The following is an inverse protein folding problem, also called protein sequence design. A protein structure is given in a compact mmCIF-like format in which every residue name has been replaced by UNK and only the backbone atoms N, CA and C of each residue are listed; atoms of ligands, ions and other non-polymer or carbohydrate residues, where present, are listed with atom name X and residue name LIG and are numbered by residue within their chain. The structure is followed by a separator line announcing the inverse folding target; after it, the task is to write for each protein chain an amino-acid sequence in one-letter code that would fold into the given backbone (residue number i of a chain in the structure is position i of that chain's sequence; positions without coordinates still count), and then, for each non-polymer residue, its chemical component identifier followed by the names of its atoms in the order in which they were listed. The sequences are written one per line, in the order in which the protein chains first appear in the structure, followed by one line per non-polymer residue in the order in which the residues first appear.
data_IF_735342005761
#
_entry.id   IF_735342005761
#
_cell.length_a   1.000
_cell.length_b   1.000
_cell.length_c   1.000
_cell.angle_alpha   90.00
_cell.angle_beta   90.00
_cell.angle_gamma   90.00
#
_symmetry.space_group_name_H-M   'P 1'
#
loop_
_entity.id
_entity.type
_entity.pdbx_description
1 polymer ?
#
# COMPACT_ATOMS: atom_id res chain seq x y z
N UNK A 1 18.45 65.46 40.86
CA UNK A 1 17.56 65.05 40.84
C UNK A 1 16.70 65.37 39.27
N UNK A 2 16.52 64.11 38.63
CA UNK A 2 16.45 64.30 37.18
C UNK A 2 15.00 63.32 37.05
N UNK A 3 13.97 63.83 36.51
CA UNK A 3 12.96 63.14 35.82
C UNK A 3 13.22 62.86 34.34
N UNK A 4 13.43 61.55 34.28
CA UNK A 4 13.21 60.81 32.86
C UNK A 4 11.70 61.04 32.46
N UNK A 5 11.44 60.72 31.17
CA UNK A 5 10.14 60.51 30.86
C UNK A 5 9.93 59.75 29.79
N UNK A 6 8.97 58.64 30.48
CA UNK A 6 8.45 57.60 29.92
C UNK A 6 7.98 57.33 28.78
N UNK A 7 8.40 57.11 27.76
CA UNK A 7 7.93 56.82 26.62
C UNK A 7 6.89 55.54 25.89
N UNK A 8 5.63 55.76 26.13
CA UNK A 8 4.86 54.64 25.81
C UNK A 8 5.61 53.88 24.39
N UNK A 9 5.81 53.43 23.91
CA UNK A 9 5.28 52.31 23.19
C UNK A 9 4.43 51.19 22.71
N UNK A 10 3.15 51.87 22.27
CA UNK A 10 2.57 50.97 21.79
C UNK A 10 3.02 50.09 20.53
N UNK A 11 3.30 48.92 20.64
CA UNK A 11 3.40 48.11 19.19
C UNK A 11 2.48 47.04 19.20
N UNK A 12 1.41 47.18 17.89
CA UNK A 12 0.76 46.76 17.31
C UNK A 12 1.45 45.73 17.15
N UNK A 13 1.25 44.86 16.96
CA UNK A 13 1.64 43.37 16.48
C UNK A 13 0.97 43.05 15.39
N UNK A 14 0.89 43.34 14.32
CA UNK A 14 0.62 43.34 12.95
C UNK A 14 1.52 42.84 12.26
N UNK A 15 1.85 40.98 12.07
CA UNK A 15 3.24 39.94 12.23
C UNK A 15 2.31 38.95 11.78
N UNK A 16 1.74 38.79 10.33
CA UNK A 16 1.31 37.86 9.68
C UNK A 16 2.99 37.33 8.94
N UNK A 17 3.83 37.06 9.65
CA UNK A 17 5.11 36.59 9.11
C UNK A 17 4.61 35.31 8.42
N UNK A 18 4.48 34.86 7.53
CA UNK A 18 4.61 34.00 6.14
C UNK A 18 6.36 33.67 6.30
N UNK A 19 6.60 32.61 7.30
CA UNK A 19 7.80 31.89 8.12
C UNK A 19 8.39 31.19 6.79
N UNK A 20 9.23 31.22 6.58
CA UNK A 20 9.68 30.50 4.85
C UNK A 20 10.56 29.60 6.19
N UNK A 21 10.03 28.55 5.70
CA UNK A 21 10.59 27.14 6.41
C UNK A 21 10.39 27.06 7.76
N UNK A 22 8.74 26.97 8.00
CA UNK A 22 7.99 26.75 8.98
C UNK A 22 8.00 24.76 8.86
N UNK A 23 8.10 24.45 10.23
CA UNK A 23 8.14 22.99 10.79
C UNK A 23 6.92 22.10 10.00
N UNK A 24 6.95 21.27 9.33
CA UNK A 24 5.84 20.31 8.71
C UNK A 24 4.99 20.15 9.86
N UNK A 25 3.31 20.29 9.46
CA UNK A 25 2.30 20.43 10.73
C UNK A 25 1.89 18.77 10.79
N UNK A 26 3.16 17.99 11.75
CA UNK A 26 2.89 16.40 12.14
C UNK A 26 2.08 16.26 13.07
N UNK A 27 1.28 15.38 13.22
CA UNK A 27 0.50 14.75 14.56
C UNK A 27 -0.59 14.36 13.55
N UNK A 28 -1.61 13.58 14.81
CA UNK A 28 -2.65 13.20 14.28
C UNK A 28 -3.83 14.22 14.19
N UNK A 29 -4.65 14.37 12.35
CA UNK A 29 -5.63 15.29 12.19
C UNK A 29 -7.03 14.35 11.94
N UNK A 30 -8.08 14.86 12.37
CA UNK A 30 -9.08 14.52 12.60
C UNK A 30 -10.39 15.35 11.68
N UNK A 31 -11.17 14.99 10.68
CA UNK A 31 -12.33 15.44 10.63
C UNK A 31 -12.75 14.89 9.36
N UNK A 32 -14.10 15.79 8.80
CA UNK A 32 -15.19 14.82 7.72
C UNK A 32 -14.77 15.58 6.32
N UNK A 33 -15.17 15.13 5.00
CA UNK A 33 -14.72 15.32 3.86
C UNK A 33 -16.61 14.81 3.88
N UNK A 34 -17.33 15.85 3.09
CA UNK A 34 -18.39 15.95 2.28
C UNK A 34 -18.32 15.81 0.76
N UNK A 35 -19.19 15.38 -0.21
CA UNK A 35 -19.63 14.92 -1.48
C UNK A 35 -20.73 14.65 -2.03
N UNK A 36 -21.54 15.15 -2.59
CA UNK A 36 -22.67 15.35 -3.16
C UNK A 36 -23.81 14.57 -1.67
N UNK A 37 -23.65 15.28 -0.78
CA UNK A 37 -25.01 14.73 0.10
C UNK A 37 -24.62 13.74 1.41
N UNK A 38 -22.89 13.52 1.12
CA UNK A 38 -22.83 12.43 1.74
C UNK A 38 -21.50 12.45 2.38
N UNK A 39 -21.54 12.02 3.64
CA UNK A 39 -20.35 12.80 4.86
C UNK A 39 -19.35 11.38 4.94
N UNK A 40 -17.94 11.44 4.87
CA UNK A 40 -17.03 10.62 5.69
C UNK A 40 -16.45 10.72 6.43
N UNK A 41 -16.29 10.03 7.65
CA UNK A 41 -14.98 10.78 8.96
C UNK A 41 -13.60 9.84 8.32
N UNK A 42 -13.10 11.19 8.19
CA UNK A 42 -11.13 10.70 8.24
C UNK A 42 -10.29 11.42 8.69
N UNK A 43 -9.18 10.23 9.08
CA UNK A 43 -7.84 10.66 10.17
C UNK A 43 -6.83 10.55 9.30
N UNK A 44 -6.36 11.57 9.18
CA UNK A 44 -4.49 11.87 8.83
C UNK A 44 -3.66 11.77 9.77
N UNK A 45 -2.78 10.68 9.97
CA UNK A 45 -1.59 11.00 10.90
C UNK A 45 -0.51 11.60 9.51
N UNK A 46 0.22 12.69 10.02
CA UNK A 46 1.53 12.73 9.47
C UNK A 46 2.56 12.66 10.61
N UNK A 47 3.64 11.76 10.11
CA UNK A 47 4.59 11.88 10.88
C UNK A 47 6.16 12.37 9.96
N UNK A 48 7.00 13.12 10.66
CA UNK A 48 8.09 13.65 10.08
C UNK A 48 9.49 12.16 10.13
N UNK A 49 10.02 11.46 9.37
CA UNK A 49 11.01 10.20 9.27
C UNK A 49 11.96 10.68 9.54
N UNK A 50 12.38 11.79 8.69
CA UNK A 50 13.75 12.39 8.96
C UNK A 50 13.92 14.09 7.92
N UNK A 51 14.43 14.62 8.39
CA UNK A 51 14.30 15.77 8.28
C UNK A 51 13.60 16.41 6.80
N UNK A 52 12.89 17.14 6.40
CA UNK A 52 12.13 17.38 5.12
C UNK A 52 11.22 15.93 4.23
N UNK A 53 11.88 15.02 5.28
CA UNK A 53 10.48 13.84 4.68
C UNK A 53 9.57 13.21 5.40
N UNK A 54 8.20 13.71 4.75
CA UNK A 54 7.37 13.48 5.37
C UNK A 54 6.68 11.98 5.03
N UNK A 55 5.92 11.10 5.77
CA UNK A 55 4.99 9.63 5.34
C UNK A 55 2.96 10.61 6.23
N UNK A 56 2.53 9.92 4.97
CA UNK A 56 1.02 10.47 5.56
C UNK A 56 0.52 9.16 5.63
N UNK A 57 -0.84 8.48 6.26
CA UNK A 57 -1.63 7.77 6.49
C UNK A 57 -2.92 8.73 6.31
N UNK A 58 -3.66 8.32 5.50
CA UNK A 58 -4.77 9.24 5.38
C UNK A 58 -6.39 7.30 5.66
N UNK A 59 -7.05 7.25 6.93
CA UNK A 59 -8.12 6.45 7.78
C UNK A 59 -9.45 6.83 7.06
N UNK A 60 -10.10 5.72 6.43
CA UNK A 60 -11.75 6.39 6.68
C UNK A 60 -12.17 5.35 7.79
N UNK A 61 -12.55 5.79 8.84
CA UNK A 61 -12.92 5.01 9.94
C UNK A 61 -14.25 3.90 10.17
N UNK A 62 -14.99 4.92 9.54
CA UNK A 62 -16.21 4.58 8.67
C UNK A 62 -16.37 3.17 7.78
N UNK A 63 -14.97 3.15 7.21
CA UNK A 63 -15.28 1.82 5.92
C UNK A 63 -13.74 1.68 6.10
N UNK A 64 -14.10 0.10 7.05
CA UNK A 64 -13.08 -0.69 7.26
C UNK A 64 -11.77 -1.20 6.18
N UNK A 65 -10.95 -1.31 6.05
CA UNK A 65 -9.78 -1.46 5.27
C UNK A 65 -9.31 -0.26 3.74
N UNK A 66 -10.32 0.96 4.31
CA UNK A 66 -10.28 2.01 3.42
C UNK A 66 -8.77 3.04 3.98
N UNK A 67 -7.74 2.78 3.55
CA UNK A 67 -6.74 3.27 3.80
C UNK A 67 -5.69 3.68 2.53
N UNK A 68 -5.38 4.96 3.07
CA UNK A 68 -4.62 5.26 2.07
C UNK A 68 -2.88 5.89 2.77
N UNK A 69 -2.45 5.13 2.28
CA UNK A 69 -0.90 5.79 2.27
C UNK A 69 -0.19 6.47 1.22
N UNK A 70 0.38 7.63 1.76
CA UNK A 70 0.66 8.70 0.25
C UNK A 70 2.26 8.46 -0.29
N UNK A 71 2.15 8.19 -1.39
CA UNK A 71 3.42 8.01 -2.25
C UNK A 71 4.30 9.27 -2.16
N UNK A 72 3.72 10.36 -1.87
CA UNK A 72 4.22 11.31 -2.30
C UNK A 72 3.51 12.28 -0.89
N UNK A 73 4.68 12.83 -0.09
CA UNK A 73 3.79 13.79 1.35
C UNK A 73 5.01 15.07 0.72
N UNK A 74 4.55 16.17 0.57
CA UNK A 74 5.49 17.37 0.33
C UNK A 74 4.64 18.60 1.52
N UNK A 75 5.45 19.21 2.10
CA UNK A 75 5.18 20.36 2.62
C UNK A 75 6.25 21.92 2.40
N UNK A 76 5.44 23.06 1.59
CA UNK A 76 5.71 23.89 1.68
C UNK A 76 5.01 24.89 2.11
N UNK A 77 5.35 25.32 2.95
CA UNK A 77 4.54 26.00 4.22
C UNK A 77 4.23 27.39 3.57
N UNK A 78 3.07 27.49 3.91
CA UNK A 78 1.75 26.70 4.92
C UNK A 78 1.15 25.71 3.58
N UNK A 79 1.40 25.24 2.55
CA UNK A 79 1.20 23.92 1.51
C UNK A 79 1.14 22.72 2.18
N UNK A 80 0.24 22.03 2.23
CA UNK A 80 0.90 20.61 2.39
C UNK A 80 0.22 19.67 1.06
N UNK A 81 1.08 19.11 0.44
CA UNK A 81 0.13 18.12 -0.38
C UNK A 81 0.36 17.08 -0.39
N UNK A 82 -0.33 15.39 -0.42
CA UNK A 82 -0.55 14.56 -0.93
C UNK A 82 -1.00 13.93 -1.67
N UNK A 83 -0.01 12.71 -2.54
CA UNK A 83 -0.82 11.94 -3.44
C UNK A 83 -0.66 10.12 -3.37
N UNK A 84 -1.48 9.55 -3.50
CA UNK A 84 -1.58 7.93 -3.59
C UNK A 84 -0.57 7.63 -3.99
N UNK A 85 -0.72 7.84 -5.51
CA UNK A 85 -0.12 7.01 -6.84
C UNK A 85 0.18 8.22 -7.82
N UNK A 86 1.22 9.21 -7.79
CA UNK A 86 1.43 10.21 -8.74
C UNK A 86 1.17 9.76 -9.82
N UNK A 87 0.92 10.56 -10.97
CA UNK A 87 -0.27 10.22 -12.37
C UNK A 87 -0.89 8.84 -12.18
N UNK A 88 -0.98 8.05 -11.77
CA UNK A 88 -2.24 7.20 -11.83
C UNK A 88 -3.63 7.52 -11.36
N UNK A 89 -4.78 7.62 -12.56
CA UNK A 89 -6.15 7.80 -12.73
C UNK A 89 -6.66 6.64 -11.70
N UNK A 90 -7.55 7.46 -10.77
CA UNK A 90 -8.36 6.90 -9.65
C UNK A 90 -7.80 6.94 -8.25
N UNK A 91 -6.40 7.68 -8.32
CA UNK A 91 -5.86 8.05 -7.04
C UNK A 91 -6.04 9.20 -5.72
N UNK A 92 -6.12 9.07 -4.89
CA UNK A 92 -6.64 9.76 -4.10
C UNK A 92 -5.70 11.42 -3.87
N UNK A 93 -5.74 12.49 -4.01
CA UNK A 93 -4.56 14.08 -3.63
C UNK A 93 -5.88 14.83 -2.69
N UNK A 94 -4.20 14.99 -1.94
CA UNK A 94 -5.23 15.93 -0.60
C UNK A 94 -4.32 17.24 -1.04
N UNK A 95 -4.57 18.73 -1.45
CA UNK A 95 -4.16 19.62 -0.96
C UNK A 95 -4.72 20.56 0.05
N UNK A 96 -3.92 21.05 1.11
CA UNK A 96 -4.21 21.67 2.31
C UNK A 96 -3.18 22.67 2.59
N UNK A 97 -4.21 23.84 3.18
CA UNK A 97 -3.02 24.75 3.28
C UNK A 97 -3.25 24.76 5.34
N UNK A 98 -1.77 24.70 5.65
CA UNK A 98 -1.99 24.82 7.65
C UNK A 98 -2.61 26.46 8.21
N UNK A 99 -3.32 26.62 8.85
CA UNK A 99 -3.87 27.51 9.58
C UNK A 99 -3.56 26.88 10.89
N UNK A 100 -2.52 27.26 11.88
CA UNK A 100 -2.66 26.67 13.19
C UNK A 100 -2.53 25.01 13.69
N UNK A 101 -3.41 24.73 14.26
CA UNK A 101 -4.04 23.56 14.22
C UNK A 101 -4.79 22.77 13.21
N UNK A 102 -5.36 23.78 12.36
CA UNK A 102 -6.35 23.13 11.62
C UNK A 102 -5.01 23.13 9.97
N UNK A 103 -5.91 22.05 9.60
CA UNK A 103 -5.45 22.03 7.81
C UNK A 103 -6.82 22.07 6.99
N UNK A 104 -6.86 22.60 5.96
CA UNK A 104 -8.02 23.37 5.00
C UNK A 104 -7.87 23.07 3.57
N UNK A 105 -8.62 22.38 2.99
CA UNK A 105 -8.52 22.42 1.74
C UNK A 105 -9.45 21.16 1.26
N UNK A 106 -8.83 20.96 -0.04
CA UNK A 106 -9.47 19.86 -1.08
C UNK A 106 -8.70 17.89 -1.03
N UNK A 107 -9.81 17.45 -1.01
CA UNK A 107 -9.23 15.77 -0.98
C UNK A 107 -10.24 15.65 -2.90
N UNK A 108 -9.24 15.38 -3.31
CA UNK A 108 -9.35 14.87 -4.82
C UNK A 108 -9.57 13.43 -4.51
N UNK A 109 -11.08 12.66 -5.40
CA UNK A 109 -10.37 11.14 -5.51
C UNK A 109 -10.89 10.99 -6.91
N UNK A 110 -9.62 10.21 -7.76
CA UNK A 110 -10.23 10.47 -9.38
C UNK A 110 -10.12 11.50 -10.02
N UNK A 111 -10.80 11.54 -11.12
CA UNK A 111 -10.94 12.61 -11.97
C UNK A 111 -12.27 13.51 -11.77
N UNK A 112 -13.37 13.16 -10.73
CA UNK A 112 -14.41 13.28 -11.03
C UNK A 112 -14.80 13.96 -8.95
N UNK A 113 -14.15 13.91 -8.56
CA UNK A 113 -14.80 14.01 -7.06
C UNK A 113 -13.92 14.63 -6.24
N UNK A 114 -14.44 15.68 -6.10
CA UNK A 114 -13.70 16.88 -4.88
C UNK A 114 -14.39 17.05 -3.61
N UNK A 115 -13.77 16.93 -2.55
CA UNK A 115 -14.46 16.98 -1.50
C UNK A 115 -13.71 17.97 -0.60
N UNK A 116 -14.20 18.94 -0.05
CA UNK A 116 -13.94 20.54 0.45
C UNK A 116 -13.52 19.28 2.40
N UNK A 117 -12.50 19.97 2.94
CA UNK A 117 -12.22 19.23 3.97
C UNK A 117 -11.59 20.58 5.26
N UNK A 118 -12.08 20.66 6.65
CA UNK A 118 -11.42 21.25 7.67
C UNK A 118 -11.22 19.82 8.54
N UNK A 119 -9.45 19.68 9.15
CA UNK A 119 -8.83 18.98 9.89
C UNK A 119 -8.53 19.64 10.80
N UNK A 120 -8.71 18.74 12.08
CA UNK A 120 -7.93 19.70 13.29
C UNK A 120 -7.54 18.44 13.40
N UNK A 121 -6.08 19.13 14.23
CA UNK A 121 -4.71 18.37 15.21
C UNK A 121 -5.24 17.99 16.76
N UNK A 122 -5.77 16.92 17.02
CA UNK A 122 -5.54 15.65 18.04
C UNK A 122 -5.00 15.60 18.68
N UNK A 123 -3.48 15.86 18.75
CA UNK A 123 -2.14 14.86 18.94
C UNK A 123 -1.21 14.44 18.01
N UNK A 124 0.05 13.39 18.63
CA UNK A 124 0.69 12.66 17.75
C UNK A 124 -0.20 12.11 17.26
N UNK A 125 0.93 11.81 15.82
CA UNK A 125 0.40 10.78 15.14
C UNK A 125 0.36 9.19 15.83
N UNK A 126 -0.19 8.14 15.87
CA UNK A 126 -0.21 6.94 16.49
C UNK A 126 1.13 6.32 15.94
N UNK A 127 1.64 4.74 16.74
CA UNK A 127 2.49 4.42 16.27
C UNK A 127 2.05 3.33 15.07
N UNK A 128 2.37 3.33 13.63
CA UNK A 128 2.11 2.86 12.80
C UNK A 128 1.57 1.44 12.58
N UNK A 129 1.94 0.86 13.89
CA UNK A 129 1.73 -0.80 14.13
C UNK A 129 2.53 -1.63 13.25
N UNK A 130 3.46 -1.24 12.84
CA UNK A 130 4.58 -2.18 12.05
C UNK A 130 5.97 -1.26 12.26
N UNK A 131 7.17 -2.40 12.14
CA UNK A 131 8.73 -1.84 12.35
C UNK A 131 9.43 -1.63 10.95
N UNK A 132 9.79 -0.63 10.29
CA UNK A 132 10.05 -0.56 9.01
C UNK A 132 11.29 -0.55 9.38
N UNK A 133 12.32 -1.61 8.28
CA UNK A 133 13.37 -2.05 8.28
C UNK A 133 14.47 -2.77 7.33
N UNK A 134 15.42 -2.45 7.60
CA UNK A 134 16.06 -3.11 6.21
C UNK A 134 16.42 -4.53 6.08
N UNK A 135 16.38 -5.32 5.13
CA UNK A 135 16.66 -6.61 5.65
C UNK A 135 18.01 -7.12 3.91
N UNK A 136 19.49 -6.82 4.50
CA UNK A 136 20.54 -7.26 3.32
C UNK A 136 20.38 -8.58 2.88
N UNK A 137 20.28 -8.64 1.25
CA UNK A 137 20.33 -9.98 0.70
C UNK A 137 21.08 -10.03 -0.32
N UNK A 138 22.18 -11.12 0.03
CA UNK A 138 23.44 -11.30 -1.05
C UNK A 138 23.07 -12.52 -2.22
N UNK A 139 23.19 -11.87 -3.56
CA UNK A 139 23.46 -12.77 -4.72
C UNK A 139 24.65 -12.93 -4.86
N UNK A 140 25.20 -14.22 -4.89
CA UNK A 140 26.35 -14.80 -5.96
C UNK A 140 27.26 -13.42 -7.25
N UNK A 141 28.13 -12.96 -6.75
CA UNK A 141 28.20 -12.42 -8.23
C UNK A 141 27.87 -10.76 -8.40
N UNK A 142 27.37 -10.58 -6.78
CA UNK A 142 26.10 -9.43 -7.14
C UNK A 142 26.45 -8.46 -5.68
N UNK A 143 26.73 -7.13 -5.45
CA UNK A 143 26.41 -6.16 -4.38
C UNK A 143 25.22 -6.97 -3.63
N UNK A 144 25.64 -6.82 -2.47
CA UNK A 144 24.47 -6.92 -1.36
C UNK A 144 23.48 -6.03 -1.49
N UNK A 145 22.16 -6.12 -1.57
CA UNK A 145 20.98 -5.35 -1.63
C UNK A 145 20.53 -5.73 -0.15
N UNK A 146 20.08 -3.80 -0.11
CA UNK A 146 19.65 -3.72 1.32
C UNK A 146 18.12 -3.50 0.71
N UNK A 147 16.99 -4.28 0.77
CA UNK A 147 15.63 -4.23 0.74
C UNK A 147 14.82 -4.06 1.95
N UNK A 148 13.63 -3.33 1.65
CA UNK A 148 12.62 -2.96 2.83
C UNK A 148 11.62 -3.60 3.24
N UNK A 149 12.06 -4.16 4.53
CA UNK A 149 11.09 -5.13 5.45
C UNK A 149 10.44 -4.63 6.04
N UNK A 150 9.08 -4.71 6.09
CA UNK A 150 7.91 -4.45 7.34
C UNK A 150 7.58 -5.46 8.29
N UNK A 151 8.01 -5.21 9.15
CA UNK A 151 7.67 -6.10 10.79
C UNK A 151 6.61 -6.10 11.08
N UNK A 152 5.28 -6.73 11.75
CA UNK A 152 4.25 -6.56 12.68
C UNK A 152 5.54 -5.80 13.77
N UNK A 153 4.22 -5.22 14.35
CA UNK A 153 4.69 -4.91 16.06
C UNK A 153 3.70 -4.87 16.78
N UNK A 154 3.46 -6.43 17.11
CA UNK A 154 2.74 -7.12 17.97
C UNK A 154 3.05 -7.93 18.71
N UNK A 155 2.82 -9.10 19.62
CA UNK A 155 3.31 -9.56 20.49
C UNK A 155 3.44 -11.03 20.20
N UNK A 156 3.26 -11.73 18.89
CA UNK A 156 3.26 -12.59 18.19
C UNK A 156 4.91 -13.06 18.19
N UNK A 157 5.30 -13.99 18.59
CA UNK A 157 7.04 -14.32 18.06
C UNK A 157 7.38 -14.79 16.80
N UNK A 158 6.44 -15.40 16.04
CA UNK A 158 6.45 -15.45 14.43
C UNK A 158 5.45 -15.23 13.75
N UNK A 159 5.92 -14.58 12.27
CA UNK A 159 4.66 -14.20 11.55
C UNK A 159 5.09 -14.89 10.52
N UNK A 160 3.84 -14.77 9.81
CA UNK A 160 3.93 -15.44 8.02
C UNK A 160 4.61 -14.40 6.93
N UNK A 161 5.11 -14.48 6.32
CA UNK A 161 5.70 -13.66 5.29
C UNK A 161 5.95 -13.71 4.22
N UNK A 162 5.70 -12.15 3.22
CA UNK A 162 5.97 -12.37 1.89
C UNK A 162 6.88 -12.14 1.29
N UNK A 163 7.35 -12.08 0.00
CA UNK A 163 8.49 -11.66 -0.66
C UNK A 163 7.32 -10.99 -1.84
N UNK A 164 7.70 -9.50 -2.01
CA UNK A 164 6.35 -9.11 -3.01
C UNK A 164 7.69 -8.65 -4.38
N UNK A 165 6.82 -9.04 -5.50
CA UNK A 165 7.84 -8.66 -6.62
C UNK A 165 6.73 -7.33 -7.29
N UNK A 166 8.12 -6.60 -7.52
CA UNK A 166 7.14 -5.03 -7.67
C UNK A 166 7.48 -5.20 -9.85
N UNK A 167 6.48 -4.50 -10.56
CA UNK A 167 7.24 -3.64 -11.48
C UNK A 167 6.87 -2.05 -11.33
N UNK A 168 7.90 -1.49 -12.48
CA UNK A 168 8.08 0.12 -12.14
C UNK A 168 6.86 0.47 -11.82
N UNK A 169 5.71 0.24 -12.96
CA UNK A 169 4.56 0.44 -12.78
C UNK A 169 3.75 0.46 -11.48
N UNK A 170 4.09 -0.95 -10.48
CA UNK A 170 3.08 -1.31 -9.89
C UNK A 170 3.71 -1.17 -8.20
N UNK A 171 5.42 -0.43 -8.15
CA UNK A 171 5.81 -0.41 -6.96
C UNK A 171 5.32 0.31 -5.46
N UNK A 172 4.43 1.70 -6.00
CA UNK A 172 3.63 2.36 -4.92
C UNK A 172 2.61 1.40 -3.75
N UNK A 173 1.97 0.41 -5.49
CA UNK A 173 1.12 -0.33 -4.96
C UNK A 173 1.45 -1.55 -3.87
N UNK A 174 2.85 -2.05 -4.70
CA UNK A 174 2.91 -2.88 -3.72
C UNK A 174 3.48 -2.37 -2.23
N UNK A 175 4.16 -1.42 -2.35
CA UNK A 175 4.41 -0.55 -0.97
C UNK A 175 2.83 -0.23 0.06
N UNK A 176 1.91 -0.34 -0.40
CA UNK A 176 0.72 -0.04 -0.04
C UNK A 176 0.24 -1.47 0.54
N UNK A 177 0.36 -2.52 -0.55
CA UNK A 177 0.28 -4.21 0.28
C UNK A 177 0.85 -4.37 1.32
N UNK A 178 2.30 -3.85 1.04
CA UNK A 178 3.31 -4.70 2.60
C UNK A 178 2.75 -4.32 3.52
N UNK A 179 2.37 -2.40 3.57
CA UNK A 179 1.72 -2.09 5.00
C UNK A 179 0.67 -2.59 5.38
N UNK A 180 -0.10 -3.01 4.43
CA UNK A 180 -1.77 -3.41 5.13
C UNK A 180 -1.21 -5.04 5.42
N UNK A 181 -0.49 -5.84 4.80
CA UNK A 181 0.07 -7.06 5.50
C UNK A 181 0.69 -6.77 6.97
N UNK A 182 1.37 -6.04 7.18
CA UNK A 182 1.98 -5.82 8.52
C UNK A 182 1.42 -5.51 9.48
N UNK A 183 0.04 -4.14 9.25
CA UNK A 183 -0.73 -4.09 10.09
C UNK A 183 -1.80 -5.28 10.51
N UNK A 184 -2.02 -6.71 9.78
CA UNK A 184 -2.11 -7.56 10.14
C UNK A 184 -1.45 -8.78 10.13
N UNK A 185 -0.25 -8.49 10.91
CA UNK A 185 0.44 -9.64 11.32
C UNK A 185 1.47 -10.36 10.14
N UNK A 186 1.27 -10.05 8.92
CA UNK A 186 2.02 -10.63 8.30
C UNK A 186 3.23 -9.78 7.51
N UNK A 187 4.56 -10.27 7.60
CA UNK A 187 5.50 -9.78 7.35
C UNK A 187 5.98 -9.63 6.30
N UNK A 188 6.35 -8.17 5.07
CA UNK A 188 6.35 -8.07 3.59
C UNK A 188 7.61 -7.37 3.39
N UNK A 189 8.46 -7.79 2.45
CA UNK A 189 10.05 -7.90 2.11
C UNK A 189 9.29 -7.08 0.47
N UNK A 190 9.77 -6.23 0.02
CA UNK A 190 9.33 -5.36 -0.96
C UNK A 190 10.75 -5.82 -1.62
N UNK A 191 10.68 -6.21 -3.11
CA UNK A 191 11.84 -6.09 -4.16
C UNK A 191 11.62 -4.67 -5.08
N UNK A 192 12.65 -4.82 -5.64
CA UNK A 192 12.63 -3.16 -6.68
C UNK A 192 12.13 -4.09 -7.53
N UNK A 193 11.58 -3.13 -8.85
CA UNK A 193 11.56 -3.60 -10.27
C UNK A 193 12.61 -4.48 -10.28
N UNK A 194 12.41 -5.42 -11.45
CA UNK A 194 13.71 -6.03 -11.99
C UNK A 194 14.57 -5.15 -12.91
N UNK A 195 15.87 -5.51 -12.97
CA UNK A 195 16.50 -4.33 -13.82
C UNK A 195 16.63 -5.43 -15.17
N UNK A 196 17.01 -4.65 -16.33
CA UNK A 196 16.81 -5.74 -17.63
C UNK A 196 18.03 -6.70 -17.60
N UNK A 197 18.90 -6.29 -17.27
CA UNK A 197 20.44 -7.31 -16.67
C UNK A 197 19.91 -8.40 -15.85
N UNK A 198 19.10 -8.28 -15.38
CA UNK A 198 18.97 -9.07 -13.67
C UNK A 198 18.13 -10.72 -14.57
N UNK A 199 18.42 -11.57 -14.19
CA UNK A 199 18.25 -13.20 -14.17
C UNK A 199 17.01 -12.91 -13.04
N UNK A 200 15.70 -12.58 -13.64
CA UNK A 200 14.68 -12.26 -12.94
C UNK A 200 14.18 -12.99 -11.73
N UNK A 201 14.99 -13.98 -11.46
CA UNK A 201 14.56 -15.04 -10.60
C UNK A 201 15.42 -15.52 -9.46
N UNK A 202 17.12 -14.70 -9.88
CA UNK A 202 18.09 -14.74 -8.80
C UNK A 202 17.72 -14.23 -7.45
N UNK A 203 17.32 -12.83 -7.66
CA UNK A 203 17.03 -11.97 -5.91
C UNK A 203 15.58 -12.66 -5.65
N UNK A 204 14.72 -12.44 -5.98
CA UNK A 204 13.23 -13.19 -5.29
C UNK A 204 14.19 -14.48 -4.43
N UNK A 205 14.74 -15.49 -4.83
CA UNK A 205 15.04 -16.72 -4.44
C UNK A 205 15.98 -16.20 -3.35
N UNK A 206 16.96 -15.30 -3.84
CA UNK A 206 17.90 -15.14 -2.31
C UNK A 206 17.03 -14.46 -1.90
N UNK A 207 16.05 -13.44 -1.80
CA UNK A 207 15.42 -12.44 -0.31
C UNK A 207 14.29 -13.97 -0.16
N UNK A 208 13.59 -14.70 -0.43
CA UNK A 208 12.82 -16.13 0.21
C UNK A 208 13.83 -16.63 1.23
N UNK A 209 15.26 -16.72 0.97
CA UNK A 209 16.35 -17.74 1.76
C UNK A 209 16.34 -16.42 2.65
N UNK A 210 17.11 -15.26 2.42
CA UNK A 210 17.17 -14.03 3.39
C UNK A 210 15.66 -14.10 4.67
N UNK A 211 15.01 -14.09 4.14
CA UNK A 211 13.72 -13.91 4.94
C UNK A 211 13.06 -14.75 5.64
N UNK A 212 13.20 -15.98 5.34
CA UNK A 212 13.35 -17.52 6.27
C UNK A 212 14.23 -17.72 7.46
N UNK A 213 15.49 -16.73 7.41
CA UNK A 213 16.39 -16.29 8.37
C UNK A 213 15.70 -15.58 9.32
N UNK A 214 15.07 -14.67 9.48
CA UNK A 214 14.87 -13.63 10.16
C UNK A 214 13.85 -14.32 11.24
N UNK A 215 14.45 -13.94 12.77
CA UNK A 215 14.08 -14.59 14.22
C UNK A 215 12.53 -14.30 14.36
N UNK A 216 11.95 -13.14 13.34
CA UNK A 216 10.58 -12.60 13.74
C UNK A 216 9.68 -13.60 12.80
N UNK A 217 10.29 -14.79 12.04
CA UNK A 217 9.81 -14.83 10.81
C UNK A 217 9.51 -16.42 10.83
N UNK A 218 8.62 -16.69 10.41
CA UNK A 218 8.03 -18.76 10.14
C UNK A 218 8.57 -18.64 9.30
N UNK A 219 9.78 -19.65 9.10
CA UNK A 219 10.31 -20.07 8.13
C UNK A 219 9.68 -21.31 7.08
N UNK A 220 8.88 -21.53 7.59
CA UNK A 220 8.12 -22.45 7.01
C UNK A 220 6.49 -22.02 6.42
N UNK A 221 6.23 -20.29 6.73
CA UNK A 221 5.19 -19.38 6.18
C UNK A 221 5.61 -18.49 5.25
N UNK A 222 6.98 -18.97 4.46
CA UNK A 222 7.29 -17.62 3.49
C UNK A 222 6.89 -18.14 2.20
N UNK A 223 6.21 -16.97 1.32
CA UNK A 223 5.68 -17.31 -0.11
C UNK A 223 5.81 -16.15 -0.57
N UNK A 224 5.52 -15.94 -2.06
CA UNK A 224 5.71 -14.93 -2.85
C UNK A 224 4.25 -14.03 -3.17
N UNK A 225 4.38 -12.83 -3.28
CA UNK A 225 3.55 -12.10 -3.90
C UNK A 225 3.85 -11.90 -5.14
N UNK A 226 3.28 -11.61 -6.23
CA UNK A 226 3.12 -10.90 -7.60
C UNK A 226 1.64 -10.44 -8.49
N UNK A 227 1.60 -9.00 -9.20
CA UNK A 227 0.63 -8.78 -9.86
C UNK A 227 1.11 -8.43 -11.13
N UNK A 228 0.18 -8.84 -12.53
CA UNK A 228 0.39 -8.61 -13.71
C UNK A 228 1.64 -9.42 -13.62
N UNK A 229 2.56 -8.34 -14.64
CA UNK A 229 3.76 -9.09 -15.74
C UNK A 229 5.18 -9.65 -13.87
N UNK A 230 4.40 -9.31 -13.18
CA UNK A 230 5.56 -9.71 -11.87
C UNK A 230 4.94 -11.42 -11.36
N UNK A 231 3.87 -11.68 -11.85
CA UNK A 231 3.50 -12.85 -11.88
C UNK A 231 4.15 -13.91 -12.57
N UNK A 232 4.56 -13.54 -13.47
CA UNK A 232 5.42 -14.70 -14.63
C UNK A 232 6.75 -14.61 -13.55
N UNK A 233 7.46 -13.98 -13.03
CA UNK A 233 8.44 -14.14 -12.10
C UNK A 233 8.46 -14.83 -11.11
N UNK A 234 7.12 -14.44 -10.63
CA UNK A 234 6.74 -15.43 -9.07
C UNK A 234 6.83 -16.80 -9.45
N UNK A 235 6.69 -17.25 -10.78
CA UNK A 235 6.20 -18.65 -11.53
C UNK A 235 7.92 -19.23 -11.11
N UNK A 236 8.34 -18.50 -12.10
CA UNK A 236 9.82 -18.92 -12.61
C UNK A 236 10.85 -18.90 -11.18
N UNK A 237 10.64 -18.29 -10.03
CA UNK A 237 11.19 -18.11 -9.06
C UNK A 237 10.95 -19.32 -7.61
N UNK A 238 9.75 -19.52 -7.86
CA UNK A 238 8.86 -20.96 -7.68
C UNK A 238 9.48 -22.44 -8.05
N UNK A 239 9.84 -21.89 -9.26
CA UNK A 239 10.49 -23.36 -9.59
C UNK A 239 11.63 -23.72 -8.83
N UNK A 240 12.26 -22.54 -8.12
CA UNK A 240 13.63 -22.54 -7.93
C UNK A 240 14.02 -22.96 -6.49
N UNK A 241 15.24 -23.88 -5.96
CA UNK A 241 15.31 -23.93 -4.68
C UNK A 241 16.09 -22.54 -4.03
N UNK A 242 15.73 -22.11 -2.67
CA UNK A 242 14.28 -22.83 -1.84
C UNK A 242 13.63 -23.09 -2.55
N UNK A 243 12.25 -23.80 -2.20
CA UNK A 243 11.10 -23.71 -2.84
C UNK A 243 9.75 -22.81 -2.04
N UNK A 244 9.04 -21.84 -2.18
CA UNK A 244 8.20 -20.95 -1.53
C UNK A 244 7.19 -22.18 -1.01
N UNK A 245 6.74 -21.43 0.38
CA UNK A 245 5.54 -22.16 1.13
C UNK A 245 4.19 -22.31 0.39
N UNK A 246 3.85 -20.90 -0.23
CA UNK A 246 2.84 -20.76 -0.74
C UNK A 246 2.85 -19.52 -2.20
N UNK A 247 1.95 -19.38 -2.76
CA UNK A 247 2.21 -17.86 -3.55
C UNK A 247 1.01 -17.40 -4.00
N UNK A 248 1.12 -15.85 -3.45
CA UNK A 248 -0.39 -14.93 -3.77
C UNK A 248 -0.05 -14.44 -5.82
N UNK A 249 -0.86 -14.56 -6.51
CA UNK A 249 -0.93 -14.43 -8.13
C UNK A 249 -2.59 -12.96 -8.03
N UNK A 250 -1.84 -11.84 -8.44
CA UNK A 250 -2.74 -10.75 -8.77
C UNK A 250 -2.47 -10.35 -10.28
N UNK A 251 -3.92 -10.69 -11.21
CA UNK A 251 -3.90 -10.14 -12.57
C UNK A 251 -3.09 -11.28 -13.17
N UNK A 252 -2.74 -12.34 -13.50
CA UNK A 252 -1.74 -13.34 -14.01
C UNK A 252 -2.65 -13.69 -15.36
N UNK A 253 -1.51 -12.65 -16.50
CA UNK A 253 -1.95 -13.42 -17.83
C UNK A 253 -1.67 -14.86 -17.68
N UNK A 254 -2.97 -15.67 -18.52
CA UNK A 254 -3.12 -16.86 -18.40
C UNK A 254 -4.36 -16.88 -20.23
N UNK A 255 -4.81 -16.10 -20.45
CA UNK A 255 -5.46 -16.04 -21.26
C UNK A 255 -5.48 -17.39 -22.43
N UNK A 256 -3.83 -17.20 -22.50
CA UNK A 256 -3.63 -18.76 -24.10
C UNK A 256 -2.74 -19.75 -22.98
N UNK A 257 -3.14 -20.65 -24.14
CA UNK A 257 -2.02 -22.28 -23.36
C UNK A 257 -0.73 -21.93 -22.98
N UNK A 258 0.01 -21.04 -23.75
CA UNK A 258 1.17 -21.23 -23.73
C UNK A 258 1.77 -19.86 -22.53
N UNK A 259 1.06 -18.65 -22.29
CA UNK A 259 1.02 -18.26 -20.54
C UNK A 259 0.18 -19.03 -19.66
N UNK A 260 -0.88 -19.72 -19.59
CA UNK A 260 -1.12 -20.82 -18.82
C UNK A 260 -0.09 -21.63 -18.17
N UNK A 261 0.84 -21.89 -19.75
CA UNK A 261 1.91 -23.27 -19.12
C UNK A 261 3.10 -23.08 -18.12
N UNK A 262 3.10 -21.53 -18.00
CA UNK A 262 4.64 -20.87 -16.91
C UNK A 262 3.95 -21.23 -15.45
N UNK A 263 2.09 -21.16 -15.73
CA UNK A 263 1.62 -21.80 -14.08
C UNK A 263 2.18 -23.08 -13.50
N UNK A 264 1.98 -23.95 -14.53
CA UNK A 264 2.33 -25.42 -14.47
C UNK A 264 3.22 -26.33 -13.02
N UNK A 265 4.04 -24.89 -13.00
CA UNK A 265 4.94 -25.00 -11.88
C UNK A 265 4.60 -25.48 -10.21
N UNK A 266 3.89 -24.64 -9.94
CA UNK A 266 2.85 -24.33 -8.93
C UNK A 266 2.56 -25.69 -8.31
N UNK A 267 1.72 -26.39 -9.74
CA UNK A 267 1.39 -28.08 -9.53
C UNK A 267 1.96 -29.02 -9.52
N UNK A 268 3.27 -28.86 -10.32
CA UNK A 268 4.51 -29.89 -10.10
C UNK A 268 5.66 -29.76 -8.68
N UNK A 269 5.05 -28.70 -8.37
CA UNK A 269 6.15 -28.50 -7.19
C UNK A 269 5.02 -28.44 -5.63
N UNK A 270 3.74 -28.82 -5.96
CA UNK A 270 2.77 -28.61 -5.27
C UNK A 270 2.28 -27.64 -3.93
N UNK A 271 2.55 -26.33 -4.68
CA UNK A 271 2.96 -24.97 -3.87
C UNK A 271 1.17 -24.84 -4.11
N UNK A 272 0.90 -24.36 -2.51
CA UNK A 272 -0.58 -23.43 -2.78
C UNK A 272 -0.55 -22.16 -3.22
N UNK A 273 -1.44 -21.86 -4.20
CA UNK A 273 -1.67 -20.78 -4.70
C UNK A 273 -3.11 -20.28 -4.53
N UNK A 274 -3.05 -18.75 -4.36
CA UNK A 274 -4.25 -17.34 -4.27
C UNK A 274 -4.21 -16.51 -5.14
N UNK A 275 -4.90 -17.01 -6.44
CA UNK A 275 -5.13 -16.15 -7.59
C UNK A 275 -6.36 -15.50 -7.34
N UNK A 276 -6.23 -14.08 -7.80
CA UNK A 276 -7.42 -12.52 -7.82
C UNK A 276 -7.00 -12.15 -9.17
N UNK A 277 -8.38 -12.05 -9.61
CA UNK A 277 -9.10 -11.13 -10.47
C UNK A 277 -9.76 -10.04 -10.42
N UNK A 278 -9.54 -8.99 -10.68
CA UNK A 278 -10.82 -7.76 -10.59
C UNK A 278 -11.64 -7.76 -11.51
N UNK A 279 -12.76 -7.79 -11.38
CA UNK A 279 -13.70 -8.14 -12.86
C UNK A 279 -14.32 -6.60 -13.42
N UNK A 280 -13.85 -5.48 -13.65
CA UNK A 280 -13.29 -4.40 -13.84
C UNK A 280 -11.97 -3.61 -14.36
N UNK A 281 -10.76 -5.03 -14.13
CA UNK A 281 -9.65 -4.66 -14.17
C UNK A 281 -9.70 -5.05 -15.99
N UNK A 282 -9.18 -3.93 -16.66
CA UNK A 282 -9.19 -4.21 -18.48
C UNK A 282 -7.62 -4.38 -19.03
N UNK A 283 -6.87 -4.81 -17.92
CA UNK A 283 -5.04 -4.79 -18.46
C UNK A 283 -5.36 -6.24 -18.44
N UNK A 284 -6.00 -7.07 -18.24
CA UNK A 284 -5.76 -8.66 -18.25
C UNK A 284 -7.14 -8.43 -18.43
N UNK A 285 -7.10 -10.37 -19.48
CA UNK A 285 -8.42 -10.82 -19.66
C UNK A 285 -9.20 -11.68 -18.38
N UNK A 286 -9.81 -11.14 -17.83
CA UNK A 286 -9.91 -12.08 -16.41
C UNK A 286 -10.49 -12.81 -16.24
N UNK A 287 -11.48 -13.05 -17.24
CA UNK A 287 -12.26 -14.27 -16.89
C UNK A 287 -11.35 -15.28 -18.19
N UNK A 288 -11.02 -15.56 -19.19
CA UNK A 288 -10.34 -16.16 -19.56
C UNK A 288 -9.01 -16.82 -18.98
N UNK A 289 -7.96 -15.83 -18.60
CA UNK A 289 -7.10 -16.02 -17.51
C UNK A 289 -7.52 -17.24 -16.38
N UNK A 290 -8.76 -16.48 -15.83
CA UNK A 290 -8.70 -17.62 -14.02
C UNK A 290 -9.42 -18.55 -14.60
N UNK A 291 -10.26 -18.55 -15.85
CA UNK A 291 -10.47 -20.27 -16.69
C UNK A 291 -9.35 -21.07 -17.10
N UNK A 292 -8.26 -20.46 -17.16
CA UNK A 292 -7.20 -21.27 -18.18
C UNK A 292 -6.13 -21.76 -16.90
N UNK A 293 -5.88 -20.87 -16.12
CA UNK A 293 -5.55 -20.56 -14.93
C UNK A 293 -5.50 -21.99 -13.56
N UNK A 294 -6.94 -22.00 -13.77
CA UNK A 294 -7.47 -22.93 -12.72
C UNK A 294 -6.88 -24.79 -12.91
N UNK A 295 -7.06 -24.83 -14.38
CA UNK A 295 -6.48 -26.13 -14.72
C UNK A 295 -4.77 -26.52 -14.47
N UNK A 296 -3.97 -25.13 -15.08
CA UNK A 296 -2.65 -25.16 -15.02
C UNK A 296 -2.31 -25.13 -13.18
N UNK A 297 -3.05 -24.83 -12.74
CA UNK A 297 -2.80 -24.86 -10.95
C UNK A 297 -2.90 -26.42 -10.27
N UNK A 298 -3.80 -26.78 -11.36
CA UNK A 298 -4.38 -28.49 -10.67
C UNK A 298 -5.52 -29.02 -10.19
N UNK A 299 -5.85 -27.62 -9.74
CA UNK A 299 -7.13 -27.76 -8.46
C UNK A 299 -6.92 -28.49 -7.29
N UNK A 300 -6.02 -28.10 -6.79
CA UNK A 300 -5.57 -28.63 -5.65
C UNK A 300 -6.38 -28.30 -4.33
N UNK A 301 -6.50 -29.18 -3.10
CA UNK A 301 -6.50 -28.37 -1.92
C UNK A 301 -5.80 -27.15 -1.75
N UNK A 302 -6.25 -26.05 -1.06
CA UNK A 302 -5.50 -24.80 -0.56
C UNK A 302 -5.15 -24.38 -1.77
N UNK A 303 -5.46 -24.69 -3.28
CA UNK A 303 -4.68 -23.81 -4.28
C UNK A 303 -6.55 -23.16 -4.53
N UNK A 304 -6.66 -21.27 -4.94
CA UNK A 304 -8.21 -20.68 -5.17
C UNK A 304 -7.64 -20.01 -6.45
N UNK A 305 -8.83 -20.20 -7.55
CA UNK A 305 -8.37 -18.76 -8.24
C UNK A 305 -9.93 -18.37 -8.56
N UNK A 306 -9.76 -16.83 -8.12
CA UNK A 306 -11.26 -16.06 -7.81
C UNK A 306 -11.28 -14.95 -8.84
N UNK A 307 -12.22 -14.82 -9.27
CA UNK A 307 -12.61 -13.07 -9.87
C UNK A 307 -13.17 -12.89 -9.11
N UNK A 308 -13.47 -11.72 -8.70
CA UNK A 308 -14.19 -10.58 -7.78
C UNK A 308 -14.82 -9.41 -8.64
N UNK A 309 -16.21 -9.92 -8.92
CA UNK A 309 -16.76 -8.80 -9.46
C UNK A 309 -16.83 -7.52 -9.45
N UNK A 310 -17.23 -6.32 -10.09
CA UNK A 310 -17.46 -4.61 -9.80
C UNK A 310 -16.68 -4.31 -9.46
N UNK A 311 -15.59 -4.61 -9.03
CA UNK A 311 -13.70 -3.96 -8.54
C UNK A 311 -13.06 -3.72 -9.53
N UNK A 312 -12.39 -2.09 -9.14
CA UNK A 312 -11.22 -2.06 -10.60
C UNK A 312 -9.98 -2.96 -9.57
N UNK A 313 -8.86 -2.41 -10.93
CA UNK A 313 -7.77 -3.49 -11.09
C UNK A 313 -6.83 -3.58 -9.28
N UNK A 314 -7.41 -2.15 -8.45
CA UNK A 314 -7.18 -2.36 -7.34
C UNK A 314 -7.80 -2.63 -5.61
N UNK A 315 -8.53 -4.11 -6.44
CA UNK A 315 -9.70 -4.23 -5.86
C UNK A 315 -10.44 -2.98 -5.15
N UNK A 316 -11.28 -2.08 -5.49
CA UNK A 316 -12.18 -1.45 -4.79
C UNK A 316 -13.29 -1.18 -5.54
N UNK A 317 -14.69 -1.51 -4.62
CA UNK A 317 -15.57 -0.76 -5.71
C UNK A 317 -15.46 0.59 -6.12
N UNK A 318 -16.20 1.12 -7.12
CA UNK A 318 -16.08 2.62 -7.18
C UNK A 318 -16.89 3.40 -7.15
N UNK A 319 -16.89 4.43 -6.23
CA UNK A 319 -17.88 5.60 -6.27
C UNK A 319 -18.67 5.88 -6.56
N UNK A 320 -20.07 6.15 -6.62
CA UNK A 320 -21.49 6.09 -7.49
C UNK A 320 -22.31 6.94 -6.38
N UNK A 321 -22.90 7.70 -7.23
CA UNK A 321 -24.34 7.97 -6.89
C UNK A 321 -25.28 6.78 -7.14
N UNK A 322 -26.17 6.60 -5.61
CA UNK A 322 -27.08 5.92 -5.18
C UNK A 322 -28.45 6.32 -6.20
N UNK A 323 -29.16 5.37 -5.82
CA UNK A 323 -30.51 5.13 -6.19
C UNK A 323 -31.25 6.20 -5.48
N UNK A 324 -30.98 6.84 -4.20
CA UNK A 324 -31.70 7.91 -3.51
C UNK A 324 -30.48 8.97 -3.84
N UNK A 325 -30.39 9.06 -5.01
CA UNK A 325 -29.40 10.70 -5.19
C UNK A 325 -28.32 10.66 -4.56
N UNK A 326 -27.56 10.21 -3.52
CA UNK A 326 -26.54 10.55 -2.36
C UNK A 326 -25.02 9.85 -3.06
N UNK A 327 -24.10 10.41 -2.77
CA UNK A 327 -22.46 9.62 -3.02
C UNK A 327 -22.42 8.36 -2.46
N UNK A 328 -22.17 7.39 -2.76
CA UNK A 328 -21.54 6.21 -2.43
C UNK A 328 -20.08 6.51 -2.54
N UNK A 329 -19.08 6.63 -1.16
CA UNK A 329 -17.77 6.20 -1.24
C UNK A 329 -17.41 4.72 -2.02
N UNK A 330 -16.13 5.48 -2.47
CA UNK A 330 -15.79 3.66 -2.95
C UNK A 330 -15.53 2.96 -1.59
N UNK A 331 -15.52 1.50 -2.27
CA UNK A 331 -15.08 0.74 -0.95
C UNK A 331 -14.32 0.05 -1.33
N UNK A 332 -13.11 -0.69 -0.26
CA UNK A 332 -12.18 -1.83 -0.44
C UNK A 332 -13.06 -3.42 -0.65
N UNK A 333 -12.53 -3.99 -1.57
CA UNK A 333 -13.95 -5.08 -1.67
C UNK A 333 -12.96 -6.05 -0.10
N UNK A 334 -14.14 -6.72 0.57
CA UNK A 334 -14.09 -7.00 1.85
C UNK A 334 -13.51 -8.54 1.67
N UNK A 335 -14.07 -9.17 0.11
CA UNK A 335 -13.70 -10.27 -0.19
C UNK A 335 -12.29 -10.64 -0.29
N UNK A 336 -11.91 -9.80 -1.07
CA UNK A 336 -10.62 -9.63 -1.21
C UNK A 336 -9.79 -9.80 -0.03
N UNK A 337 -9.92 -8.31 0.61
CA UNK A 337 -8.48 -8.53 1.48
C UNK A 337 -8.70 -9.46 2.78
N UNK A 338 -10.02 -9.53 3.45
CA UNK A 338 -10.55 -10.28 4.38
C UNK A 338 -10.06 -11.96 3.64
N UNK A 339 -10.74 -12.16 3.12
CA UNK A 339 -10.43 -13.35 2.05
C UNK A 339 -8.73 -13.46 2.01
N UNK A 340 -7.68 -13.07 1.30
CA UNK A 340 -6.71 -12.83 1.56
C UNK A 340 -5.60 -13.08 2.64
N UNK A 341 -5.90 -12.44 3.97
CA UNK A 341 -5.52 -12.30 4.95
C UNK A 341 -5.83 -13.77 5.68
N UNK A 342 -7.32 -14.05 5.60
CA UNK A 342 -7.33 -15.39 5.93
C UNK A 342 -6.73 -16.59 5.58
N UNK A 343 -6.79 -16.12 4.29
CA UNK A 343 -5.98 -17.84 3.58
C UNK A 343 -4.46 -17.61 3.78
N UNK A 344 -3.87 -16.38 4.01
CA UNK A 344 -2.63 -16.53 4.58
C UNK A 344 -1.81 -16.58 5.98
N UNK A 345 -3.02 -16.24 7.07
CA UNK A 345 -3.12 -16.90 8.20
C UNK A 345 -3.37 -18.18 8.37
N UNK A 346 -3.76 -19.17 7.41
CA UNK A 346 -4.00 -20.83 7.48
C UNK A 346 -3.01 -21.38 6.79
N UNK A 347 -1.91 -20.74 6.09
CA UNK A 347 -0.71 -21.61 5.72
C UNK A 347 0.27 -20.91 6.56
#
# INVERSE_FOLDING_TARGET
MALLPLLSACSGNSGAGEVPNAAPPTGHYEGAISYQGSELRTALDLRQTKSGQLTATLSFPQVSGLEFEAATASYKAPQLRLEEAPGQPGGITVQAVREGDFLRGVLGWGDSVRADFVWVRRGGAPAPGFRDTTLTVTVPGRPAQRLRLLLPDDTLPRHPALVLLTSAADAPAAARRATHLARRGIAALLLPPAAPTDSGTTLPVAALAALRRQALVDSGRVGYWGRGPATARVAAAAGQLPQPGFAVLEAAAAATRAEAAGYQVFNRQRIPVLAYYAGLDTTVQAAASARRLRPALGYRRGTQVQVVAGVTADFRRPGRTGSDGQWQWPQPAPEYWNGLVEWLKAR
#
